data_IF_959155957492
#
_entry.id   IF_959155957492
#
_cell.length_a   1.000
_cell.length_b   1.000
_cell.length_c   1.000
_cell.angle_alpha   90.00
_cell.angle_beta   90.00
_cell.angle_gamma   90.00
#
_symmetry.space_group_name_H-M   'P 1'
#
loop_
_entity.id
_entity.type
_entity.pdbx_description
1 polymer ?
#
# COMPACT_ATOMS: atom_id res chain seq x y z
N UNK A 1 -14.90 -58.97 9.01
CA UNK A 1 -13.69 -57.90 8.41
C UNK A 1 -14.51 -56.53 8.19
N UNK A 2 -15.74 -56.13 8.20
CA UNK A 2 -16.22 -54.68 8.59
C UNK A 2 -15.73 -54.23 9.53
N UNK A 3 -15.54 -54.42 10.59
CA UNK A 3 -15.17 -53.36 11.80
C UNK A 3 -14.05 -53.00 11.89
N UNK A 4 -12.96 -53.91 11.35
CA UNK A 4 -11.65 -53.72 10.87
C UNK A 4 -11.02 -52.79 10.42
N UNK A 5 -11.72 -52.62 9.04
CA UNK A 5 -11.98 -51.37 8.42
C UNK A 5 -12.61 -50.08 8.69
N UNK A 6 -13.71 -50.39 9.35
CA UNK A 6 -14.07 -49.14 10.20
C UNK A 6 -13.14 -48.22 11.28
N UNK A 7 -12.23 -48.77 11.81
CA UNK A 7 -11.87 -48.50 12.82
C UNK A 7 -10.24 -48.12 12.32
N UNK A 8 -9.52 -48.40 10.82
CA UNK A 8 -8.70 -47.85 10.19
C UNK A 8 -9.22 -46.78 9.26
N UNK A 9 -10.23 -46.42 9.00
CA UNK A 9 -10.87 -44.96 8.03
C UNK A 9 -11.21 -44.37 9.83
N UNK A 10 -11.83 -44.56 10.16
CA UNK A 10 -12.06 -43.57 11.94
C UNK A 10 -10.51 -42.60 12.62
N UNK A 11 -9.34 -44.06 12.40
CA UNK A 11 -7.75 -43.69 12.87
C UNK A 11 -7.38 -42.67 11.73
N UNK A 12 -7.36 -43.35 10.64
CA UNK A 12 -6.93 -42.20 9.29
C UNK A 12 -7.60 -40.69 9.60
N UNK A 13 -8.86 -41.27 9.49
CA UNK A 13 -9.74 -39.22 9.60
C UNK A 13 -9.14 -38.64 10.99
N UNK A 14 -9.11 -39.36 12.16
CA UNK A 14 -8.48 -38.83 13.58
C UNK A 14 -7.19 -38.10 13.21
N UNK A 15 -5.75 -38.40 12.13
CA UNK A 15 -4.67 -37.87 12.02
C UNK A 15 -4.67 -36.83 10.91
N UNK A 16 -5.49 -36.73 10.08
CA UNK A 16 -5.61 -35.97 9.55
C UNK A 16 -6.28 -34.89 10.07
N UNK A 17 -7.44 -34.55 10.94
CA UNK A 17 -8.45 -33.92 11.78
C UNK A 17 -6.79 -32.85 12.73
N UNK A 18 -6.08 -33.50 13.09
CA UNK A 18 -5.19 -32.61 13.97
C UNK A 18 -4.20 -32.51 13.23
N UNK A 19 -3.79 -32.21 12.14
CA UNK A 19 -3.19 -30.88 11.74
C UNK A 19 -3.57 -29.13 11.27
N UNK A 20 -5.19 -29.26 11.63
CA UNK A 20 -5.79 -27.85 11.28
C UNK A 20 -5.26 -27.00 11.55
N UNK A 21 -5.00 -27.12 13.03
CA UNK A 21 -4.31 -25.75 14.26
C UNK A 21 -3.24 -25.40 13.86
N UNK A 22 -2.30 -25.71 13.39
CA UNK A 22 -1.30 -26.03 13.08
C UNK A 22 -0.89 -24.83 11.41
N UNK A 23 -1.60 -24.99 10.38
CA UNK A 23 -2.26 -24.31 9.38
C UNK A 23 -2.91 -23.20 9.61
N UNK A 24 -3.84 -23.07 10.48
CA UNK A 24 -4.21 -21.94 10.96
C UNK A 24 -3.21 -20.74 11.42
N UNK A 25 -2.22 -21.03 12.49
CA UNK A 25 -1.13 -20.23 12.79
C UNK A 25 0.30 -19.96 11.31
N UNK A 26 0.14 -21.09 10.78
CA UNK A 26 1.19 -20.52 9.29
C UNK A 26 0.58 -19.80 8.55
N UNK A 27 -0.81 -19.79 8.77
CA UNK A 27 -1.76 -18.49 7.73
C UNK A 27 -2.07 -17.43 8.16
N UNK A 28 -1.69 -17.08 9.46
CA UNK A 28 -1.80 -15.89 9.76
C UNK A 28 -2.87 -15.75 10.93
N UNK A 29 -3.58 -16.87 10.87
CA UNK A 29 -4.87 -17.17 12.39
C UNK A 29 -4.03 -17.22 13.51
N UNK A 30 -4.42 -16.08 14.08
CA UNK A 30 -3.88 -15.82 15.84
C UNK A 30 -3.51 -14.19 15.80
N UNK A 31 -3.78 -14.11 16.88
CA UNK A 31 -3.17 -12.68 17.11
C UNK A 31 -1.74 -12.32 17.41
N UNK A 32 -0.88 -11.96 16.44
CA UNK A 32 -0.01 -11.17 16.23
C UNK A 32 0.19 -9.52 16.26
N UNK A 33 0.01 -9.45 17.21
CA UNK A 33 0.06 -7.69 17.46
C UNK A 33 1.42 -7.40 16.92
N UNK A 34 1.71 -6.38 16.14
CA UNK A 34 2.82 -5.80 16.07
C UNK A 34 3.98 -5.95 17.30
N UNK A 35 4.99 -6.29 17.34
CA UNK A 35 6.09 -6.25 18.28
C UNK A 35 6.05 -4.45 19.07
N UNK A 36 5.48 -4.30 19.96
CA UNK A 36 5.46 -2.54 20.67
C UNK A 36 7.22 -2.53 20.87
N UNK A 37 7.38 -3.51 21.42
CA UNK A 37 9.11 -3.55 21.97
C UNK A 37 9.89 -3.83 20.84
N UNK A 38 9.43 -3.53 19.25
CA UNK A 38 10.70 -3.38 18.08
C UNK A 38 11.18 -2.32 18.14
N UNK A 39 12.59 -2.48 18.81
CA UNK A 39 13.36 -1.31 18.40
C UNK A 39 14.24 -1.17 17.43
N UNK A 40 13.14 -0.24 16.26
CA UNK A 40 14.12 0.20 15.07
C UNK A 40 15.23 0.44 15.46
N UNK A 41 16.71 0.15 14.95
CA UNK A 41 17.90 0.86 15.07
C UNK A 41 18.32 1.91 14.31
N UNK A 42 18.05 3.29 14.70
CA UNK A 42 18.75 4.56 14.01
C UNK A 42 20.12 3.94 13.79
N UNK A 43 20.70 4.65 12.80
CA UNK A 43 21.97 4.62 12.58
C UNK A 43 22.92 5.30 13.94
N UNK A 44 23.85 4.68 13.57
CA UNK A 44 24.80 5.33 15.22
C UNK A 44 25.02 6.71 15.36
N UNK A 45 24.81 7.49 15.95
CA UNK A 45 25.16 8.52 16.07
C UNK A 45 26.76 8.85 16.11
N UNK A 46 27.76 8.21 15.10
CA UNK A 46 29.05 8.58 15.32
C UNK A 46 29.15 10.02 15.21
N UNK A 47 30.33 10.16 16.40
CA UNK A 47 30.67 12.23 16.16
C UNK A 47 31.84 11.95 14.98
N UNK A 48 31.73 12.54 14.30
CA UNK A 48 32.90 12.49 13.06
C UNK A 48 34.35 13.16 13.80
N UNK A 49 35.24 12.64 13.58
CA UNK A 49 36.16 12.98 14.42
C UNK A 49 36.61 14.45 13.77
N UNK A 50 35.84 14.70 12.39
CA UNK A 50 36.09 16.43 11.89
C UNK A 50 34.89 16.90 12.39
N UNK A 51 34.68 18.14 13.35
CA UNK A 51 33.87 18.60 13.81
C UNK A 51 33.58 20.19 12.84
N UNK A 52 34.54 20.04 11.49
CA UNK A 52 35.03 21.11 10.44
C UNK A 52 34.22 21.15 9.18
N UNK A 53 32.83 20.30 9.40
CA UNK A 53 31.78 20.46 8.28
C UNK A 53 31.53 21.88 8.49
N UNK A 54 31.69 22.90 7.57
CA UNK A 54 31.01 24.09 7.20
C UNK A 54 29.47 23.13 6.45
N UNK A 55 28.49 24.26 7.37
CA UNK A 55 27.35 24.36 6.95
C UNK A 55 26.90 24.14 5.89
N UNK A 56 26.34 23.24 5.65
CA UNK A 56 26.36 23.56 3.49
C UNK A 56 25.51 24.54 3.31
N UNK A 57 25.91 25.27 2.32
CA UNK A 57 25.55 26.47 1.80
C UNK A 57 23.70 26.68 2.18
N UNK A 58 23.42 27.87 2.13
CA UNK A 58 21.50 27.21 1.93
C UNK A 58 21.05 27.33 0.33
N UNK A 59 20.43 26.07 0.35
CA UNK A 59 20.10 25.56 -0.81
C UNK A 59 20.55 24.19 -1.28
N UNK A 60 21.85 23.93 -0.80
CA UNK A 60 22.39 22.29 -0.85
C UNK A 60 21.86 21.04 -0.37
N UNK A 61 21.37 19.81 -1.22
CA UNK A 61 20.94 19.15 -0.52
C UNK A 61 21.38 18.78 0.43
N UNK A 62 20.77 18.69 1.80
CA UNK A 62 21.39 17.71 2.81
C UNK A 62 21.71 16.24 2.34
N UNK A 63 23.05 15.54 2.61
CA UNK A 63 22.78 14.18 2.64
C UNK A 63 21.61 13.18 3.21
N UNK A 64 20.80 13.34 2.67
CA UNK A 64 19.25 13.09 3.11
C UNK A 64 19.78 11.42 3.68
N UNK A 65 19.23 10.91 5.48
CA UNK A 65 19.09 9.51 5.35
C UNK A 65 18.49 9.18 5.09
N UNK A 66 18.63 7.97 3.96
CA UNK A 66 17.50 7.26 2.67
C UNK A 66 17.05 6.33 4.03
N UNK A 67 15.44 6.37 3.74
CA UNK A 67 14.63 5.88 4.38
C UNK A 67 14.74 4.52 4.41
N UNK A 68 14.29 3.35 5.62
CA UNK A 68 14.58 2.39 5.79
C UNK A 68 14.09 1.78 4.63
N UNK A 69 12.99 1.99 3.64
CA UNK A 69 12.70 1.46 2.75
C UNK A 69 13.82 1.71 1.38
N UNK A 70 14.07 2.80 1.50
CA UNK A 70 15.08 3.07 0.48
C UNK A 70 16.48 2.21 0.31
N UNK A 71 17.32 1.94 1.83
CA UNK A 71 18.53 0.83 2.29
C UNK A 71 18.03 -0.22 2.16
N UNK A 72 16.56 -0.62 2.05
CA UNK A 72 16.67 -2.04 2.14
C UNK A 72 16.47 -2.66 0.35
N UNK A 73 15.99 -1.25 -0.92
CA UNK A 73 15.79 -1.48 -1.92
C UNK A 73 17.50 -1.40 -2.22
N UNK A 74 18.22 -0.69 -1.57
CA UNK A 74 19.85 -0.74 -2.24
C UNK A 74 20.36 -2.01 -1.94
N UNK A 75 20.10 -2.32 -0.50
CA UNK A 75 20.81 -3.92 -0.17
C UNK A 75 20.37 -4.81 -0.93
N UNK A 76 19.09 -4.93 -1.79
CA UNK A 76 18.46 -6.12 -1.87
C UNK A 76 18.72 -5.63 -3.45
N UNK A 77 18.80 -4.58 -4.30
CA UNK A 77 18.94 -4.61 -5.94
C UNK A 77 20.10 -3.98 -5.97
N UNK A 78 21.39 -3.79 -4.85
CA UNK A 78 22.09 -3.29 -5.14
C UNK A 78 22.25 -1.44 -5.66
N UNK A 79 23.31 -0.62 -5.59
CA UNK A 79 23.49 0.24 -6.11
C UNK A 79 23.47 0.29 -7.66
N UNK A 80 22.07 0.69 -8.22
CA UNK A 80 22.06 0.70 -9.38
C UNK A 80 23.16 1.92 -10.31
N UNK A 81 23.44 2.70 -10.00
CA UNK A 81 24.38 3.72 -9.91
C UNK A 81 25.94 3.03 -10.37
N UNK A 82 26.51 1.83 -9.66
CA UNK A 82 27.53 1.84 -9.67
C UNK A 82 27.50 0.23 -10.86
N UNK A 83 26.62 -0.41 -11.04
CA UNK A 83 26.72 -1.41 -12.10
C UNK A 83 25.30 -0.76 -13.43
N UNK A 84 26.16 -0.51 -14.51
CA UNK A 84 24.90 -0.41 -15.46
C UNK A 84 24.57 -1.95 -15.99
N UNK A 85 22.83 -1.38 -16.72
CA UNK A 85 22.84 -2.59 -17.31
C UNK A 85 23.08 -2.93 -18.66
N UNK A 86 23.12 -4.49 -18.63
CA UNK A 86 24.19 -5.35 -19.26
C UNK A 86 23.29 -4.82 -20.89
N UNK A 87 24.08 -5.12 -21.74
CA UNK A 87 23.63 -4.71 -23.04
C UNK A 87 22.13 -5.60 -23.69
N UNK A 88 22.52 -6.90 -23.04
CA UNK A 88 21.22 -7.70 -23.18
C UNK A 88 19.73 -7.50 -22.26
N UNK A 89 20.43 -6.41 -21.27
CA UNK A 89 18.70 -6.28 -20.07
C UNK A 89 18.34 -4.90 -21.26
N UNK A 90 19.24 -4.37 -21.72
CA UNK A 90 18.97 -3.12 -22.43
C UNK A 90 17.97 -3.46 -23.80
N UNK A 91 18.26 -4.49 -24.63
CA UNK A 91 17.31 -5.04 -25.39
C UNK A 91 16.28 -5.45 -24.72
N UNK A 92 15.79 -6.42 -23.47
CA UNK A 92 15.41 -6.48 -22.95
C UNK A 92 13.84 -5.13 -22.37
N UNK A 93 14.78 -4.16 -22.01
CA UNK A 93 14.14 -3.29 -20.80
C UNK A 93 13.26 -2.51 -22.82
N UNK A 94 13.71 -2.52 -24.20
CA UNK A 94 13.53 -1.95 -25.03
C UNK A 94 12.20 -2.34 -25.45
N UNK A 95 12.46 -3.72 -25.71
CA UNK A 95 11.39 -4.88 -25.79
C UNK A 95 9.91 -4.78 -25.10
N UNK A 96 10.17 -4.41 -23.79
CA UNK A 96 9.16 -4.42 -22.70
C UNK A 96 8.59 -2.77 -22.21
N UNK A 97 9.15 -1.96 -23.23
CA UNK A 97 8.90 -0.28 -23.19
C UNK A 97 9.16 0.17 -21.66
N UNK A 98 9.87 -0.12 -21.01
CA UNK A 98 10.40 0.08 -19.89
C UNK A 98 11.35 1.00 -19.66
N UNK A 99 12.08 1.96 -21.20
CA UNK A 99 12.65 2.99 -21.08
C UNK A 99 12.12 4.58 -20.96
N UNK A 100 10.69 4.25 -21.41
CA UNK A 100 10.09 5.39 -21.76
C UNK A 100 8.79 5.62 -20.41
N UNK A 101 9.04 4.58 -19.27
CA UNK A 101 7.55 4.67 -18.33
C UNK A 101 8.71 6.34 -17.29
N UNK A 102 7.63 7.05 -16.92
CA UNK A 102 7.79 8.25 -15.94
C UNK A 102 8.39 7.42 -14.71
N UNK A 103 9.37 7.91 -13.89
CA UNK A 103 9.56 7.27 -12.31
C UNK A 103 9.05 7.72 -11.52
N UNK A 104 7.58 8.44 -11.90
CA UNK A 104 6.86 9.29 -10.33
C UNK A 104 5.76 8.47 -11.14
N UNK A 105 5.34 7.45 -12.29
CA UNK A 105 3.81 7.13 -12.18
C UNK A 105 3.30 6.53 -11.15
N UNK A 106 3.53 6.09 -9.99
CA UNK A 106 3.48 5.29 -8.33
C UNK A 106 2.69 6.88 -7.74
N UNK A 107 3.11 7.86 -8.14
CA UNK A 107 2.84 8.73 -7.11
C UNK A 107 1.43 9.66 -8.06
N UNK A 108 1.62 9.76 -9.38
CA UNK A 108 0.91 10.26 -10.16
C UNK A 108 -0.47 9.54 -10.05
N UNK A 109 -0.10 7.94 -10.12
CA UNK A 109 -1.42 7.23 -9.89
C UNK A 109 -2.01 7.44 -8.46
N UNK A 110 -1.32 7.37 -7.03
CA UNK A 110 -1.95 7.72 -6.06
C UNK A 110 -2.44 8.75 -5.92
N UNK A 111 -2.13 9.99 -6.91
CA UNK A 111 -2.42 11.24 -6.45
C UNK A 111 -3.70 11.02 -7.57
N UNK A 112 -4.05 10.63 -8.64
CA UNK A 112 -5.40 10.54 -9.45
C UNK A 112 -6.37 9.11 -8.47
N UNK A 113 -5.54 8.46 -7.86
CA UNK A 113 -6.45 7.48 -6.99
C UNK A 113 -6.68 7.90 -5.29
N UNK A 114 -6.07 9.27 -4.97
CA UNK A 114 -6.08 9.58 -3.53
C UNK A 114 -7.41 9.52 -2.92
N UNK A 115 -8.20 9.73 -4.19
CA UNK A 115 -9.75 9.80 -3.28
C UNK A 115 -11.02 8.63 -4.50
N UNK A 116 -10.12 7.97 -5.28
CA UNK A 116 -11.12 7.07 -6.04
C UNK A 116 -10.57 5.55 -6.19
N UNK A 117 -9.83 4.83 -5.59
CA UNK A 117 -9.44 3.82 -4.17
C UNK A 117 -10.73 3.51 -4.15
N UNK A 118 -11.85 2.62 -4.56
CA UNK A 118 -13.06 1.74 -4.03
C UNK A 118 -11.92 1.52 -2.55
N UNK A 119 -12.20 1.73 -1.39
CA UNK A 119 -11.94 0.91 -0.38
C UNK A 119 -12.41 -0.39 -0.38
N UNK A 120 -11.66 -1.66 -1.34
CA UNK A 120 -12.15 -2.73 -0.55
C UNK A 120 -12.56 -2.74 0.73
N UNK A 121 -14.21 -3.18 1.06
CA UNK A 121 -14.29 -3.27 2.08
C UNK A 121 -13.64 -3.40 3.36
N UNK A 122 -12.90 -2.84 4.31
CA UNK A 122 -11.83 -2.73 5.16
C UNK A 122 -11.80 -3.77 6.32
N UNK A 123 -10.91 -4.69 6.75
CA UNK A 123 -11.72 -5.81 7.41
C UNK A 123 -12.16 -5.79 8.66
N UNK A 124 -12.05 -4.40 9.10
CA UNK A 124 -12.83 -3.39 9.82
C UNK A 124 -14.52 -3.48 9.65
N UNK A 125 -14.53 -3.42 8.61
CA UNK A 125 -16.01 -3.08 8.01
C UNK A 125 -16.90 -4.41 7.97
N UNK A 126 -15.98 -5.58 6.91
CA UNK A 126 -16.84 -7.25 7.09
C UNK A 126 -16.78 -7.78 8.46
N UNK A 127 -16.02 -6.60 9.34
CA UNK A 127 -15.80 -7.57 11.05
C UNK A 127 -16.89 -6.75 11.46
N UNK A 128 -17.51 -5.92 11.43
CA UNK A 128 -18.66 -4.94 11.71
C UNK A 128 -20.12 -5.32 11.06
N UNK A 129 -20.17 -5.46 10.17
CA UNK A 129 -21.19 -5.95 9.28
C UNK A 129 -20.73 -7.75 9.14
N UNK A 130 -20.46 -8.20 9.63
CA UNK A 130 -20.34 -10.16 9.64
C UNK A 130 -21.72 -10.43 9.35
N UNK A 131 -22.75 -9.85 9.12
CA UNK A 131 -23.58 -10.86 8.88
C UNK A 131 -24.06 -10.69 7.20
N UNK A 132 -24.10 -11.62 6.95
CA UNK A 132 -24.15 -11.69 5.45
C UNK A 132 -25.48 -12.08 5.01
N UNK A 133 -26.00 -11.35 3.98
CA UNK A 133 -27.37 -12.22 3.52
C UNK A 133 -27.06 -12.74 2.07
N UNK A 134 -26.74 -13.59 1.81
CA UNK A 134 -26.43 -15.08 1.08
C UNK A 134 -24.53 -13.95 0.51
N UNK A 135 -24.34 -13.82 -0.53
CA UNK A 135 -23.13 -13.22 -1.06
C UNK A 135 -22.92 -11.51 -0.54
N UNK A 136 -23.58 -10.96 0.11
CA UNK A 136 -24.14 -9.54 -0.06
C UNK A 136 -24.08 -9.26 1.47
N UNK A 137 -23.01 -8.19 2.16
CA UNK A 137 -23.33 -7.53 3.46
C UNK A 137 -24.66 -7.03 3.77
N UNK A 138 -24.87 -7.53 4.56
CA UNK A 138 -25.94 -6.74 5.18
C UNK A 138 -25.50 -5.36 6.15
N UNK A 139 -25.51 -4.19 5.28
CA UNK A 139 -24.58 -3.18 6.41
C UNK A 139 -26.05 -1.75 6.43
N UNK A 140 -27.25 -2.52 6.98
CA UNK A 140 -28.74 -1.92 7.00
C UNK A 140 -28.27 -0.81 8.21
N UNK A 141 -27.40 -1.23 9.16
CA UNK A 141 -26.94 -0.60 10.44
C UNK A 141 -25.65 0.78 10.34
N UNK A 142 -25.15 0.91 8.52
CA UNK A 142 -24.34 1.25 8.87
C UNK A 142 -23.78 2.56 8.94
N UNK A 143 -23.17 3.13 9.77
CA UNK A 143 -23.07 4.60 10.13
C UNK A 143 -22.96 5.84 8.86
N UNK A 144 -22.75 5.22 8.01
CA UNK A 144 -22.41 6.00 6.73
C UNK A 144 -23.05 5.41 5.59
N UNK A 145 -24.08 4.92 5.68
CA UNK A 145 -25.11 4.12 4.99
C UNK A 145 -25.56 4.78 3.83
N UNK A 146 -25.18 5.12 2.19
CA UNK A 146 -25.64 6.18 0.89
C UNK A 146 -27.03 5.27 1.01
N UNK A 147 -28.47 5.23 1.89
CA UNK A 147 -29.51 4.99 1.44
C UNK A 147 -30.23 4.48 0.25
N UNK A 148 -29.79 5.93 -0.83
CA UNK A 148 -30.04 5.77 -1.93
C UNK A 148 -29.08 6.69 -2.77
N UNK A 149 -28.00 5.57 -3.26
CA UNK A 149 -27.66 6.15 -5.05
C UNK A 149 -28.10 6.91 -5.59
N UNK A 150 -28.95 7.01 -6.26
CA UNK A 150 -29.29 7.91 -7.03
C UNK A 150 -29.74 9.37 -6.89
N UNK A 151 -30.13 9.49 -5.81
CA UNK A 151 -30.69 10.64 -5.13
C UNK A 151 -29.02 11.73 -4.39
N UNK A 152 -27.90 10.55 -3.69
CA UNK A 152 -26.59 11.10 -3.83
C UNK A 152 -26.06 11.55 -5.04
N UNK A 153 -25.86 10.86 -5.79
CA UNK A 153 -25.32 11.59 -7.26
C UNK A 153 -25.96 12.87 -8.01
N UNK A 154 -27.31 13.03 -7.48
CA UNK A 154 -27.94 13.93 -8.01
C UNK A 154 -27.31 14.95 -7.01
N UNK A 155 -27.47 14.77 -6.04
CA UNK A 155 -26.84 16.22 -4.74
C UNK A 155 -25.61 16.34 -5.43
N UNK A 156 -25.46 15.50 -5.51
CA UNK A 156 -23.58 15.66 -6.00
C UNK A 156 -22.83 16.29 -7.45
N UNK A 157 -23.87 15.91 -7.98
CA UNK A 157 -24.12 16.48 -9.50
C UNK A 157 -24.57 18.25 -9.56
N UNK A 158 -25.41 18.39 -8.37
CA UNK A 158 -25.95 19.66 -8.26
C UNK A 158 -25.11 20.70 -7.50
N UNK A 159 -24.18 20.02 -6.38
CA UNK A 159 -23.06 20.56 -6.23
C UNK A 159 -22.24 20.59 -7.03
N UNK A 160 -21.81 19.52 -7.73
CA UNK A 160 -20.47 19.98 -8.59
C UNK A 160 -20.81 20.68 -9.61
N UNK A 161 -21.92 20.88 -10.37
CA UNK A 161 -22.76 22.43 -10.96
C UNK A 161 -22.77 23.44 -10.62
N UNK A 162 -23.34 23.49 -9.61
CA UNK A 162 -22.75 24.76 -8.75
C UNK A 162 -21.72 25.36 -8.49
N UNK A 163 -20.81 24.70 -8.36
CA UNK A 163 -19.31 24.91 -7.80
C UNK A 163 -18.58 25.07 -9.23
N UNK A 164 -18.66 24.61 -10.29
CA UNK A 164 -18.31 24.70 -11.72
C UNK A 164 -19.31 25.41 -13.06
N UNK A 165 -20.22 25.98 -12.37
CA UNK A 165 -21.44 26.49 -13.63
C UNK A 165 -21.53 26.16 -14.44
N UNK A 166 -21.53 24.36 -14.67
CA UNK A 166 -21.54 23.69 -15.67
C UNK A 166 -20.12 23.37 -16.92
N UNK A 167 -19.49 24.25 -16.70
CA UNK A 167 -18.29 24.37 -17.28
C UNK A 167 -17.32 23.28 -17.34
N UNK A 168 -16.34 22.98 -18.46
CA UNK A 168 -15.83 21.55 -18.11
C UNK A 168 -14.66 21.99 -17.44
N UNK A 169 -14.36 21.46 -16.58
CA UNK A 169 -13.10 21.65 -15.46
C UNK A 169 -12.07 21.13 -16.64
N UNK A 170 -11.29 22.05 -16.67
CA UNK A 170 -9.55 22.19 -17.20
C UNK A 170 -8.50 22.39 -16.18
N UNK A 171 -8.16 20.96 -15.36
CA UNK A 171 -7.02 21.11 -14.27
C UNK A 171 -5.60 21.49 -15.54
N UNK A 172 -5.08 22.25 -15.28
CA UNK A 172 -3.61 22.58 -15.69
C UNK A 172 -2.39 22.67 -14.41
N UNK A 173 -1.73 21.96 -14.74
CA UNK A 173 -0.69 22.25 -13.60
C UNK A 173 -0.18 23.68 -13.87
N UNK A 174 0.11 24.47 -13.32
CA UNK A 174 0.73 25.56 -13.44
C UNK A 174 2.00 25.78 -12.84
N UNK A 175 2.93 25.62 -13.89
CA UNK A 175 4.50 24.88 -13.67
C UNK A 175 5.36 25.67 -13.09
N UNK A 176 4.67 27.36 -12.64
CA UNK A 176 5.34 28.36 -11.91
C UNK A 176 4.92 28.16 -10.56
N UNK A 177 3.47 27.58 -10.16
CA UNK A 177 3.28 27.03 -8.92
C UNK A 177 3.95 26.37 -7.99
N UNK A 178 4.72 26.13 -7.36
CA UNK A 178 5.48 24.95 -5.85
C UNK A 178 4.48 24.73 -5.05
N UNK A 179 3.85 23.30 -5.55
CA UNK A 179 2.76 22.74 -4.72
C UNK A 179 2.89 23.07 -3.23
N UNK A 180 2.16 23.65 -2.66
CA UNK A 180 2.35 24.58 -1.74
C UNK A 180 1.63 23.60 -0.41
N UNK A 181 2.07 22.06 -0.52
CA UNK A 181 1.35 21.23 0.53
C UNK A 181 2.29 21.33 1.91
N UNK A 182 1.50 21.19 3.04
CA UNK A 182 2.01 22.06 4.08
C UNK A 182 3.15 20.75 4.42
N UNK A 183 4.34 20.69 4.42
CA UNK A 183 5.41 20.29 4.31
C UNK A 183 6.28 19.37 3.64
N UNK A 184 6.09 20.26 2.58
CA UNK A 184 6.86 20.03 1.46
C UNK A 184 7.46 21.41 0.79
N UNK A 185 8.63 21.20 1.24
CA UNK A 185 9.97 22.44 0.94
C UNK A 185 11.00 22.26 0.26
#
# INVERSE_FOLDING_TARGET
>A
MAPIRAVVVLAGLAIFASGCESMGKALGGGKNPPDEFAIVTKAPLTVPPDYALKPPAPGETRPERLSSSERTRQLLLGDQTTNPPSDGELVLLQQVGALEVDPNIRAILAAENGGRAQKDDSLANQLIFWKFEGRNINDEEAPLRVEDRESWEATRLESIDAVTGGQQVVISKDERAVLNLPGVK
#
